data_IF_108815788446
#
_entry.id   IF_108815788446
#
_cell.length_a   1.000
_cell.length_b   1.000
_cell.length_c   1.000
_cell.angle_alpha   90.00
_cell.angle_beta   90.00
_cell.angle_gamma   90.00
#
_symmetry.space_group_name_H-M   'P 1'
#
loop_
_entity.id
_entity.type
_entity.pdbx_description
1 polymer ?
#
# COMPACT_ATOMS: atom_id res chain seq x y z
N UNK A 1 10.64 0.81 7.91
CA UNK A 1 9.33 0.10 8.32
C UNK A 1 9.22 -1.18 9.10
N UNK A 2 9.73 -2.51 8.37
CA UNK A 2 9.63 -3.47 9.28
C UNK A 2 10.30 -3.47 10.54
N UNK A 3 11.22 -2.52 10.78
CA UNK A 3 11.67 -2.66 12.41
C UNK A 3 10.27 -1.52 13.74
N UNK A 4 9.59 -1.03 12.97
CA UNK A 4 8.86 -0.50 13.70
C UNK A 4 7.60 -1.46 14.08
N UNK A 5 7.12 -1.98 12.77
CA UNK A 5 6.33 -2.98 12.89
C UNK A 5 6.81 -4.21 13.92
N UNK A 6 7.49 -4.51 13.77
CA UNK A 6 8.52 -5.39 15.04
C UNK A 6 8.05 -5.04 16.56
N UNK A 7 8.19 -3.62 16.49
CA UNK A 7 7.99 -3.27 18.12
C UNK A 7 6.73 -2.64 18.40
N UNK A 8 6.08 -2.60 17.44
CA UNK A 8 4.98 -2.03 17.75
C UNK A 8 3.00 -2.44 16.81
N UNK A 9 3.69 -3.48 16.17
CA UNK A 9 2.48 -4.29 15.19
C UNK A 9 2.24 -3.03 14.04
N UNK A 10 1.43 -3.63 13.09
CA UNK A 10 1.13 -3.27 12.07
C UNK A 10 -0.13 -2.02 12.23
N UNK A 11 0.03 -0.61 11.78
CA UNK A 11 -0.86 0.31 12.04
C UNK A 11 -2.30 0.33 11.34
N UNK A 12 -3.10 0.66 11.20
CA UNK A 12 -4.60 0.55 10.28
C UNK A 12 -4.35 1.31 9.21
N UNK A 13 -3.64 2.87 9.42
CA UNK A 13 -3.60 4.02 8.19
C UNK A 13 -1.84 4.38 8.27
N UNK A 14 -1.24 4.28 7.04
CA UNK A 14 -0.70 5.24 7.33
C UNK A 14 -0.65 6.80 6.44
N UNK A 15 -0.09 7.99 6.66
CA UNK A 15 -0.52 9.23 6.75
C UNK A 15 0.93 9.29 5.96
N UNK A 16 1.18 10.08 4.81
CA UNK A 16 2.10 11.05 3.86
C UNK A 16 1.61 12.27 3.37
N UNK A 17 2.88 12.86 3.06
CA UNK A 17 3.03 13.88 2.08
C UNK A 17 2.93 13.54 0.54
N UNK A 18 2.18 14.31 -0.22
CA UNK A 18 2.20 14.14 -1.89
C UNK A 18 3.67 13.99 -2.35
N UNK A 19 4.62 14.15 -1.81
CA UNK A 19 5.41 13.94 -2.71
C UNK A 19 5.79 12.45 -3.59
N UNK A 20 6.57 12.82 -4.37
CA UNK A 20 6.94 11.60 -5.53
C UNK A 20 7.10 10.23 -5.28
N UNK A 21 7.67 10.18 -4.09
CA UNK A 21 8.32 9.04 -3.51
C UNK A 21 7.75 8.39 -3.20
N UNK A 22 6.14 8.95 -2.46
CA UNK A 22 5.53 8.38 -1.13
C UNK A 22 4.18 8.25 -2.23
N UNK A 23 3.75 9.21 -3.19
CA UNK A 23 2.56 8.85 -3.70
C UNK A 23 2.73 8.73 -5.84
N UNK A 24 2.42 7.46 -6.15
CA UNK A 24 2.11 7.38 -7.46
C UNK A 24 0.79 8.45 -7.84
N UNK A 25 0.13 9.16 -7.40
CA UNK A 25 -1.43 9.07 -7.91
C UNK A 25 -1.22 10.65 -8.93
N UNK A 26 -0.04 11.41 -8.94
CA UNK A 26 0.41 12.70 -10.35
C UNK A 26 0.43 11.53 -11.45
N UNK A 27 1.11 10.26 -11.40
CA UNK A 27 2.03 9.36 -12.55
C UNK A 27 0.39 8.34 -12.76
N UNK A 28 -0.52 8.27 -12.21
CA UNK A 28 -2.10 7.64 -12.92
C UNK A 28 -1.30 6.11 -12.24
N UNK A 29 -0.91 5.84 -11.10
CA UNK A 29 -0.15 4.79 -10.67
C UNK A 29 0.00 4.73 -9.33
N UNK A 30 0.80 3.46 -8.68
CA UNK A 30 1.18 3.53 -7.68
C UNK A 30 2.67 3.31 -7.22
N UNK A 31 3.09 4.16 -6.57
CA UNK A 31 4.93 3.83 -5.39
C UNK A 31 5.03 2.32 -5.24
N UNK A 32 6.28 1.93 -4.78
CA UNK A 32 6.33 0.80 -4.13
C UNK A 32 6.34 0.88 -2.90
N UNK A 33 5.51 1.73 -2.01
CA UNK A 33 5.63 2.13 -0.43
C UNK A 33 4.08 1.53 -0.69
N UNK A 34 3.40 2.27 -1.28
CA UNK A 34 1.79 2.38 -1.44
C UNK A 34 0.94 0.88 -1.68
N UNK A 35 2.05 0.44 -2.76
CA UNK A 35 1.86 -1.57 -3.02
C UNK A 35 2.22 -1.96 -1.99
N UNK A 36 2.80 -1.81 -1.05
CA UNK A 36 3.54 -2.70 0.10
C UNK A 36 2.80 -2.40 1.31
N UNK A 37 2.12 -1.26 1.38
CA UNK A 37 1.37 -0.69 2.25
C UNK A 37 -0.26 -1.17 2.36
N UNK A 38 -0.42 -1.74 0.74
CA UNK A 38 -1.69 -2.52 0.30
C UNK A 38 -1.01 -4.01 0.63
N UNK A 39 -0.35 -4.12 0.29
CA UNK A 39 0.09 -5.65 0.80
C UNK A 39 -0.60 -5.97 2.53
N UNK A 40 0.20 -5.39 2.79
CA UNK A 40 -0.30 -5.51 4.34
C UNK A 40 -1.28 -4.67 4.85
N UNK A 41 -2.57 -4.66 4.17
CA UNK A 41 -3.93 -4.32 4.52
C UNK A 41 -3.77 -2.75 5.38
N UNK A 42 -2.67 -2.12 5.13
CA UNK A 42 -2.70 -0.99 6.04
C UNK A 42 -3.44 -0.10 4.87
N UNK A 43 -4.00 0.82 5.01
CA UNK A 43 -4.73 2.28 3.96
C UNK A 43 -3.57 3.62 3.96
N UNK A 44 -3.33 3.17 2.74
CA UNK A 44 -2.57 4.94 2.68
C UNK A 44 -3.06 6.00 2.65
N UNK A 45 -2.98 6.80 3.16
CA UNK A 45 -3.57 8.42 3.56
C UNK A 45 -3.05 9.29 2.69
N UNK A 46 -2.65 10.52 2.08
CA UNK A 46 -2.05 11.65 1.90
C UNK A 46 -2.65 12.71 1.81
N UNK A 47 -1.95 13.75 2.32
CA UNK A 47 -2.21 14.68 2.76
C UNK A 47 -2.85 15.44 1.45
N UNK A 48 -4.16 16.21 1.39
CA UNK A 48 -4.50 17.01 0.61
C UNK A 48 -3.65 17.97 0.23
N UNK A 49 -3.49 18.50 -1.16
CA UNK A 49 -3.24 19.76 -1.20
C UNK A 49 -3.57 20.70 -0.78
N UNK A 50 -2.87 22.00 0.07
CA UNK A 50 -3.12 23.17 0.62
C UNK A 50 -3.67 22.90 1.97
N UNK A 51 -2.97 21.98 2.55
CA UNK A 51 -3.73 21.52 4.06
C UNK A 51 -2.20 21.08 4.59
N UNK A 52 -1.09 22.16 5.22
CA UNK A 52 -0.45 22.06 5.83
C UNK A 52 -0.43 21.45 7.16
N UNK A 53 -1.47 21.66 7.81
CA UNK A 53 -2.29 21.11 9.11
C UNK A 53 -1.85 19.72 9.45
N UNK A 54 -2.08 19.20 7.93
CA UNK A 54 -1.99 17.24 7.70
C UNK A 54 -0.57 16.96 8.22
N UNK A 55 0.58 17.86 7.65
CA UNK A 55 2.04 16.75 8.23
C UNK A 55 2.54 17.90 8.98
N UNK A 56 2.19 19.15 9.41
CA UNK A 56 2.67 19.89 10.05
C UNK A 56 3.26 19.40 11.93
N UNK A 57 3.03 18.07 12.34
CA UNK A 57 3.25 17.13 13.09
C UNK A 57 4.59 16.82 12.68
N UNK A 58 4.73 16.34 12.14
CA UNK A 58 6.17 15.45 11.37
C UNK A 58 7.47 16.73 10.80
N UNK A 59 6.94 18.22 10.28
CA UNK A 59 7.25 19.20 10.03
C UNK A 59 8.23 20.06 11.20
N UNK A 60 7.21 19.90 12.51
CA UNK A 60 7.34 20.54 13.76
C UNK A 60 8.34 19.37 14.43
N UNK A 61 8.29 18.39 14.21
CA UNK A 61 9.11 17.14 14.79
C UNK A 61 10.65 17.06 14.09
N UNK A 62 10.75 17.48 12.52
CA UNK A 62 11.96 17.43 11.84
C UNK A 62 12.20 18.93 13.03
N UNK A 63 11.60 20.21 13.06
CA UNK A 63 12.26 21.16 13.39
C UNK A 63 13.03 21.33 14.96
N UNK A 64 11.98 20.66 15.72
CA UNK A 64 12.47 20.09 17.08
C UNK A 64 13.90 19.20 16.55
N UNK A 65 14.14 18.40 16.22
CA UNK A 65 15.41 17.53 15.83
C UNK A 65 16.16 18.06 15.52
N UNK A 66 16.15 19.02 14.48
CA UNK A 66 17.45 19.92 14.07
C UNK A 66 17.73 21.08 14.96
N UNK A 67 17.32 21.40 15.33
CA UNK A 67 17.32 22.65 16.44
C UNK A 67 18.18 21.65 17.76
N UNK A 68 17.80 20.44 18.21
CA UNK A 68 18.72 19.73 18.97
C UNK A 68 19.90 19.21 18.34
N UNK A 69 19.89 18.98 17.38
CA UNK A 69 21.30 18.84 16.47
C UNK A 69 22.04 19.77 16.74
N UNK A 70 21.83 20.79 16.55
CA UNK A 70 22.37 22.64 16.38
C UNK A 70 23.00 22.55 17.49
N UNK A 71 23.01 22.33 18.84
CA UNK A 71 23.37 22.26 20.02
C UNK A 71 24.01 20.77 20.30
N UNK A 72 24.08 19.97 19.59
CA UNK A 72 25.60 19.25 19.74
C UNK A 72 26.63 19.57 18.90
N UNK A 73 27.56 18.85 19.88
CA UNK A 73 28.68 18.66 19.23
C UNK A 73 28.67 18.44 17.56
N UNK A 74 29.48 18.77 16.80
CA UNK A 74 29.36 18.19 15.62
C UNK A 74 29.43 16.73 14.92
N UNK A 75 28.66 16.15 14.68
CA UNK A 75 28.97 14.42 14.84
C UNK A 75 30.26 14.02 13.96
N UNK A 76 31.26 13.84 13.76
CA UNK A 76 32.71 13.04 13.42
C UNK A 76 32.10 12.11 12.12
N UNK A 77 31.05 11.33 12.94
CA UNK A 77 30.63 9.56 12.13
C UNK A 77 29.25 9.70 12.19
N UNK A 78 28.88 8.54 11.57
CA UNK A 78 27.74 7.68 11.04
C UNK A 78 27.00 7.78 12.60
N UNK A 79 28.26 6.93 13.14
CA UNK A 79 27.75 6.08 14.70
C UNK A 79 27.60 7.37 15.66
N UNK A 80 28.46 8.36 15.50
CA UNK A 80 28.44 8.98 16.85
C UNK A 80 26.94 9.93 16.10
N UNK A 81 26.64 10.11 15.28
CA UNK A 81 25.25 10.96 14.78
C UNK A 81 24.21 9.97 15.36
N UNK A 82 24.35 8.40 15.21
CA UNK A 82 23.08 7.90 15.87
C UNK A 82 23.39 7.59 16.98
N UNK A 83 23.99 8.10 17.52
CA UNK A 83 24.01 7.98 18.80
C UNK A 83 23.19 9.10 19.40
N UNK A 84 23.42 10.60 19.00
CA UNK A 84 23.19 12.00 19.29
C UNK A 84 21.52 11.51 18.90
N UNK A 85 21.18 10.87 17.77
CA UNK A 85 19.39 10.73 17.32
C UNK A 85 18.84 9.97 18.23
N UNK A 86 19.45 8.53 18.76
CA UNK A 86 18.67 7.74 20.04
C UNK A 86 18.68 8.48 21.24
N UNK A 87 19.80 9.51 21.64
CA UNK A 87 19.66 10.02 22.56
C UNK A 87 18.26 11.42 22.82
N UNK A 88 17.95 12.05 21.22
CA UNK A 88 16.95 12.89 20.86
C UNK A 88 15.80 12.06 21.07
N UNK A 89 15.57 10.64 20.58
CA UNK A 89 14.73 9.78 20.56
C UNK A 89 14.08 9.46 22.05
N UNK A 90 15.03 9.12 22.64
CA UNK A 90 14.22 9.33 24.71
C UNK A 90 14.06 10.35 24.90
N UNK A 91 14.71 11.23 24.91
CA UNK A 91 14.15 12.42 25.59
C UNK A 91 13.13 13.15 24.53
N UNK A 92 12.88 13.45 23.80
CA UNK A 92 11.44 13.72 23.09
C UNK A 92 10.57 12.90 23.01
N UNK A 93 10.27 11.41 23.20
CA UNK A 93 9.23 10.45 23.25
C UNK A 93 9.15 10.40 24.86
N UNK A 94 10.01 10.41 25.75
CA UNK A 94 9.57 9.51 27.12
C UNK A 94 9.73 10.79 27.96
N UNK A 95 10.76 11.90 27.72
CA UNK A 95 11.40 13.10 29.01
C UNK A 95 10.45 14.17 28.67
N UNK A 96 9.76 14.16 27.26
CA UNK A 96 9.30 16.05 26.84
C UNK A 96 8.33 16.11 26.99
N UNK A 97 7.36 16.73 27.91
CA UNK A 97 6.08 17.16 27.99
C UNK A 97 5.44 17.81 26.74
N UNK A 98 4.38 17.74 26.61
CA UNK A 98 4.09 18.17 25.28
C UNK A 98 2.70 18.65 25.46
N UNK A 99 2.76 20.36 25.38
CA UNK A 99 1.59 21.18 25.54
C UNK A 99 0.34 20.38 24.58
N UNK A 100 0.46 20.08 23.77
CA UNK A 100 -0.94 19.49 22.75
C UNK A 100 -1.26 18.08 23.47
N UNK A 101 -0.65 17.72 24.09
CA UNK A 101 -0.82 16.64 25.00
C UNK A 101 -1.25 16.58 26.61
N UNK A 102 -1.61 17.75 27.15
CA UNK A 102 -1.45 18.26 28.17
C UNK A 102 -0.75 17.95 29.27
N UNK A 103 0.47 18.36 28.69
CA UNK A 103 1.78 17.99 29.35
C UNK A 103 2.11 16.41 29.26
N UNK A 104 1.44 15.85 28.95
CA UNK A 104 1.80 13.96 28.65
C UNK A 104 2.75 14.21 27.71
N UNK A 105 3.91 13.05 27.82
CA UNK A 105 4.81 13.08 26.94
C UNK A 105 4.28 11.96 25.82
N UNK A 106 5.04 11.96 24.42
CA UNK A 106 4.04 11.06 23.28
C UNK A 106 4.24 10.07 23.50
N UNK A 107 5.30 9.22 24.47
CA UNK A 107 5.13 7.84 24.69
C UNK A 107 3.90 7.73 25.71
N UNK A 108 3.59 8.17 26.64
CA UNK A 108 2.36 8.05 27.91
C UNK A 108 1.07 8.23 26.84
N UNK A 109 0.98 8.91 25.75
CA UNK A 109 0.30 9.66 25.07
C UNK A 109 -0.17 8.66 23.95
N UNK A 110 1.12 8.15 23.53
CA UNK A 110 1.10 6.76 22.25
C UNK A 110 0.05 5.50 23.09
N UNK A 111 1.09 4.93 24.65
CA UNK A 111 0.30 4.08 25.25
C UNK A 111 -0.89 3.89 25.83
N UNK A 112 -1.40 5.21 25.91
CA UNK A 112 -2.60 5.26 26.36
C UNK A 112 -3.63 4.91 25.81
N UNK A 113 -3.92 4.98 24.23
CA UNK A 113 -4.84 4.67 23.26
C UNK A 113 -4.68 3.44 22.98
N UNK A 114 -5.66 2.53 22.61
CA UNK A 114 -5.74 1.24 21.41
C UNK A 114 -5.16 1.29 20.46
N UNK A 115 -4.30 0.59 20.34
CA UNK A 115 -3.23 0.40 19.05
C UNK A 115 -4.04 0.22 17.60
N UNK A 116 -5.07 1.05 16.55
CA UNK A 116 -5.59 0.27 15.22
C UNK A 116 -5.17 -0.83 14.57
N UNK A 117 -5.40 -1.55 14.56
CA UNK A 117 -4.38 -2.54 13.54
C UNK A 117 -5.26 -2.67 12.39
N UNK A 118 -4.89 -2.82 10.73
CA UNK A 118 -5.27 -3.27 9.69
C UNK A 118 -6.36 -4.20 9.15
N UNK A 119 -6.14 -5.45 10.59
CA UNK A 119 -7.18 -6.68 10.57
C UNK A 119 -8.22 -6.58 11.10
N UNK A 120 -8.77 -5.31 11.66
CA UNK A 120 -9.68 -4.52 11.79
C UNK A 120 -10.69 -3.63 10.86
N UNK A 121 -10.14 -3.57 9.62
CA UNK A 121 -10.18 -2.48 8.87
C UNK A 121 -10.15 -3.75 7.62
N UNK A 122 -11.40 -3.37 6.77
CA UNK A 122 -11.68 -3.86 5.31
C UNK A 122 -11.17 -3.63 4.47
N UNK A 123 -9.83 -4.05 3.67
CA UNK A 123 -8.71 -3.43 3.27
C UNK A 123 -9.91 -3.19 1.54
N UNK A 124 -9.34 -2.19 1.33
CA UNK A 124 -9.93 -1.21 0.36
C UNK A 124 -9.21 -1.88 -0.98
N UNK A 125 -10.27 -2.39 -2.02
CA UNK A 125 -10.00 -2.74 -2.96
C UNK A 125 -9.49 -1.80 -4.18
N UNK A 126 -8.43 -2.01 -4.75
CA UNK A 126 -8.05 -1.07 -5.54
C UNK A 126 -8.87 -1.36 -7.29
N UNK A 127 -9.44 -1.11 -7.78
CA UNK A 127 -9.88 -1.20 -8.94
C UNK A 127 -9.25 -0.30 -11.01
N UNK A 128 -8.49 -1.11 -10.93
CA UNK A 128 -8.64 -0.61 -12.36
C UNK A 128 -8.59 -1.19 -13.59
N UNK A 129 -9.04 -0.42 -14.74
CA UNK A 129 -9.64 -0.86 -15.87
C UNK A 129 -8.15 -0.32 -16.86
N UNK A 130 -7.51 -1.03 -17.87
CA UNK A 130 -6.13 -1.25 -18.11
C UNK A 130 -7.10 -1.84 -19.71
N UNK A 131 -6.77 -0.57 -21.10
CA UNK A 131 -7.15 -0.93 -22.62
C UNK A 131 -5.59 -1.74 -22.73
N UNK A 132 -5.21 -2.95 -22.96
CA UNK A 132 -4.09 -3.76 -23.82
C UNK A 132 -4.22 -4.30 -25.30
N UNK A 133 -2.94 -4.85 -25.58
CA UNK A 133 -2.90 -5.64 -27.09
C UNK A 133 -2.29 -7.28 -26.25
N UNK A 134 -2.77 -7.92 -26.72
CA UNK A 134 -2.23 -9.31 -26.34
C UNK A 134 -0.43 -9.38 -27.17
N UNK A 135 0.33 -9.73 -26.72
CA UNK A 135 1.38 -9.58 -27.75
C UNK A 135 1.33 -11.09 -28.52
N UNK A 136 2.47 -11.35 -29.65
CA UNK A 136 2.51 -12.93 -30.63
C UNK A 136 2.50 -13.82 -30.19
N UNK A 137 2.62 -13.93 -28.84
CA UNK A 137 2.58 -15.01 -28.20
C UNK A 137 1.35 -15.33 -27.15
N UNK A 138 0.41 -13.74 -27.23
CA UNK A 138 -0.73 -14.30 -26.72
C UNK A 138 -0.74 -14.27 -24.94
N UNK A 139 0.61 -13.30 -24.44
CA UNK A 139 0.41 -12.84 -23.05
C UNK A 139 -0.39 -11.21 -22.98
N UNK A 140 0.03 -10.73 -21.37
CA UNK A 140 -0.13 -9.79 -21.17
C UNK A 140 0.60 -9.39 -19.91
N UNK A 141 1.12 -8.15 -19.88
CA UNK A 141 1.95 -7.87 -18.42
C UNK A 141 1.31 -6.95 -17.54
N UNK A 142 1.22 -6.78 -16.46
CA UNK A 142 0.76 -6.15 -15.33
C UNK A 142 1.64 -5.75 -14.45
N UNK A 143 1.98 -4.70 -13.55
CA UNK A 143 2.30 -4.79 -12.50
C UNK A 143 1.66 -4.69 -11.35
N UNK A 144 2.24 -5.84 -10.67
CA UNK A 144 1.89 -5.94 -9.35
C UNK A 144 2.19 -5.90 -8.40
N UNK A 145 2.69 -5.10 -7.20
CA UNK A 145 3.39 -4.92 -5.92
C UNK A 145 4.76 -4.00 -6.44
N UNK A 146 4.40 -3.23 -7.69
CA UNK A 146 5.74 -2.78 -7.88
C UNK A 146 6.79 -3.91 -8.99
N UNK A 147 6.06 -4.77 -9.11
CA UNK A 147 6.90 -6.10 -9.99
C UNK A 147 6.51 -6.43 -11.00
N UNK A 148 6.45 -6.45 -12.40
CA UNK A 148 6.21 -6.55 -13.47
C UNK A 148 5.57 -8.02 -13.39
N UNK A 149 4.58 -8.52 -13.51
CA UNK A 149 4.03 -9.97 -14.16
C UNK A 149 3.51 -9.81 -15.44
N UNK A 150 4.06 -11.24 -15.60
CA UNK A 150 3.61 -12.17 -16.92
C UNK A 150 2.26 -12.90 -16.69
N UNK A 151 1.13 -12.77 -17.90
CA UNK A 151 0.43 -14.47 -17.71
C UNK A 151 -0.29 -14.19 -19.33
N UNK A 152 -0.01 -15.85 -19.43
CA UNK A 152 -0.85 -16.22 -20.80
C UNK A 152 -2.04 -15.37 -20.78
N UNK A 153 -2.96 -14.98 -21.80
CA UNK A 153 -4.17 -15.10 -21.99
C UNK A 153 -4.99 -16.25 -22.85
N UNK A 154 -4.06 -16.09 -24.43
CA UNK A 154 -4.49 -16.94 -24.93
C UNK A 154 -3.85 -16.75 -26.40
N UNK A 155 -3.63 -18.29 -26.82
CA UNK A 155 -2.96 -18.08 -27.99
C UNK A 155 -3.81 -17.90 -29.82
N UNK A 156 -4.59 -18.05 -28.82
CA UNK A 156 -6.01 -17.37 -30.05
C UNK A 156 -6.14 -16.17 -30.64
N UNK A 157 -6.35 -15.49 -29.54
CA UNK A 157 -6.75 -13.90 -29.62
C UNK A 157 -4.97 -13.06 -29.72
N UNK A 158 -4.30 -13.61 -30.38
CA UNK A 158 -3.35 -13.20 -30.24
C UNK A 158 -2.53 -11.94 -31.22
N UNK A 159 -2.34 -10.74 -30.59
CA UNK A 159 -2.33 -9.42 -31.32
C UNK A 159 -3.93 -9.17 -31.39
N UNK A 160 -4.76 -9.75 -30.38
CA UNK A 160 -6.35 -8.59 -30.44
C UNK A 160 -5.92 -8.11 -29.38
N UNK A 161 -7.07 -6.40 -29.23
CA UNK A 161 -6.92 -5.52 -28.05
C UNK A 161 -7.88 -6.42 -27.57
N UNK A 162 -7.24 -6.04 -25.78
CA UNK A 162 -7.94 -6.33 -24.60
C UNK A 162 -7.99 -5.61 -24.16
N UNK A 163 -9.45 -5.90 -23.04
CA UNK A 163 -9.42 -5.06 -21.39
C UNK A 163 -9.08 -5.78 -20.19
N UNK A 164 -8.71 -5.34 -19.28
CA UNK A 164 -8.28 -5.93 -18.04
C UNK A 164 -8.94 -5.00 -16.73
N UNK A 165 -9.45 -6.38 -16.16
CA UNK A 165 -10.52 -5.43 -15.02
C UNK A 165 -9.85 -5.70 -13.68
N UNK A 166 -8.72 -4.84 -13.28
CA UNK A 166 -8.06 -5.26 -12.21
C UNK A 166 -8.64 -4.98 -10.86
N UNK A 167 -8.84 -5.82 -9.64
CA UNK A 167 -9.33 -5.58 -8.36
C UNK A 167 -8.53 -6.13 -7.05
N UNK A 168 -7.31 -5.15 -7.25
CA UNK A 168 -6.13 -5.75 -6.26
C UNK A 168 -5.21 -6.59 -7.08
N UNK A 169 -5.45 -7.82 -6.71
CA UNK A 169 -4.79 -8.88 -7.11
C UNK A 169 -5.36 -9.96 -8.11
N UNK A 170 -6.93 -9.42 -7.95
CA UNK A 170 -7.35 -10.03 -8.73
C UNK A 170 -7.66 -9.90 -10.09
N UNK A 171 -7.73 -10.29 -11.19
CA UNK A 171 -7.50 -9.59 -12.68
C UNK A 171 -8.49 -11.19 -13.56
N UNK A 172 -9.35 -10.17 -14.21
CA UNK A 172 -10.15 -10.53 -15.36
C UNK A 172 -9.64 -10.02 -16.77
N UNK A 173 -9.28 -10.74 -17.83
CA UNK A 173 -9.05 -10.44 -19.47
C UNK A 173 -9.94 -10.53 -20.00
N UNK A 174 -10.42 -9.91 -20.30
CA UNK A 174 -11.75 -9.62 -21.86
C UNK A 174 -11.40 -9.11 -22.90
N UNK A 175 -12.18 -9.85 -24.31
CA UNK A 175 -12.32 -9.56 -25.36
C UNK A 175 -13.11 -8.24 -25.38
N UNK A 176 -12.81 -7.34 -26.59
CA UNK A 176 -13.59 -6.46 -26.74
C UNK A 176 -15.13 -6.38 -26.62
N UNK A 177 -15.54 -7.56 -27.51
CA UNK A 177 -16.83 -8.19 -27.42
C UNK A 177 -17.68 -8.22 -25.79
N UNK A 178 -16.45 -8.11 -25.13
CA UNK A 178 -16.98 -8.51 -23.83
C UNK A 178 -16.46 -10.12 -23.30
N UNK A 179 -16.38 -10.92 -24.07
CA UNK A 179 -16.44 -12.36 -23.91
C UNK A 179 -14.64 -12.24 -22.64
N UNK A 180 -15.28 -13.40 -21.76
CA UNK A 180 -14.37 -13.37 -20.39
C UNK A 180 -13.14 -14.26 -21.52
N UNK A 181 -11.96 -14.14 -21.14
CA UNK A 181 -10.81 -14.61 -21.72
C UNK A 181 -10.15 -15.46 -21.09
N UNK A 182 -9.76 -14.78 -19.73
CA UNK A 182 -9.15 -14.83 -18.75
C UNK A 182 -9.37 -14.42 -17.34
N UNK A 183 -8.93 -15.21 -16.31
CA UNK A 183 -9.12 -15.02 -14.57
C UNK A 183 -7.99 -15.49 -13.77
N UNK A 184 -7.53 -14.49 -13.25
CA UNK A 184 -6.04 -14.96 -12.55
C UNK A 184 -5.79 -13.99 -11.43
N UNK A 185 -5.53 -14.91 -10.45
CA UNK A 185 -4.93 -14.25 -9.07
C UNK A 185 -3.67 -13.77 -8.82
N UNK A 186 -2.63 -12.91 -8.42
CA UNK A 186 -1.65 -12.74 -9.01
C UNK A 186 -0.97 -12.80 -7.83
N UNK A 187 0.11 -13.61 -7.27
CA UNK A 187 0.68 -14.43 -6.65
C UNK A 187 2.13 -13.51 -6.33
N UNK A 188 2.74 -13.01 -4.94
CA UNK A 188 3.84 -12.10 -5.15
C UNK A 188 5.21 -13.04 -5.28
N UNK A 189 5.05 -14.29 -5.47
CA UNK A 189 6.67 -14.73 -5.45
C UNK A 189 6.93 -15.63 -6.61
N UNK A 190 6.05 -15.80 -7.68
CA UNK A 190 5.90 -15.68 -9.04
C UNK A 190 6.02 -14.87 -10.04
N UNK A 191 7.04 -14.34 -11.01
CA UNK A 191 6.86 -13.52 -12.21
C UNK A 191 5.68 -14.17 -13.11
N UNK A 192 5.88 -15.27 -13.54
CA UNK A 192 4.95 -15.96 -14.16
C UNK A 192 3.82 -16.41 -13.44
N UNK A 193 2.63 -15.82 -13.62
CA UNK A 193 1.27 -16.08 -13.15
C UNK A 193 0.62 -17.15 -13.60
N UNK A 194 0.74 -18.34 -12.85
CA UNK A 194 0.14 -19.93 -14.07
C UNK A 194 -1.58 -19.76 -13.47
N UNK A 195 -2.58 -20.49 -14.41
CA UNK A 195 -4.08 -20.41 -13.84
C UNK A 195 -4.20 -21.23 -12.69
N UNK A 196 -4.61 -21.22 -11.60
CA UNK A 196 -5.25 -22.28 -11.41
C UNK A 196 -6.47 -22.83 -12.05
N UNK A 197 -6.65 -24.37 -12.47
CA UNK A 197 -7.39 -24.29 -13.12
C UNK A 197 -9.04 -24.34 -12.64
N UNK A 198 -9.93 -23.74 -13.53
CA UNK A 198 -11.11 -22.87 -12.90
C UNK A 198 -11.82 -24.10 -12.24
N UNK A 199 -12.04 -23.20 -11.13
CA UNK A 199 -13.16 -24.20 -10.41
C UNK A 199 -14.57 -24.14 -10.78
N UNK A 200 -14.80 -24.94 -11.02
CA UNK A 200 -15.86 -25.32 -12.54
C UNK A 200 -17.81 -24.64 -11.22
N UNK A 201 -17.84 -23.82 -11.14
CA UNK A 201 -19.13 -22.96 -10.56
C UNK A 201 -19.80 -23.98 -11.14
N UNK A 202 -20.81 -25.25 -10.17
CA UNK A 202 -22.14 -25.40 -10.44
C UNK A 202 -23.14 -24.72 -10.32
N UNK A 203 -23.97 -24.20 -11.40
CA UNK A 203 -24.98 -22.92 -11.16
C UNK A 203 -25.84 -24.27 -11.04
N UNK A 204 -26.18 -24.03 -9.58
CA UNK A 204 -27.40 -24.72 -9.59
C UNK A 204 -28.49 -23.38 -9.50
N UNK A 205 -29.43 -23.51 -10.61
CA UNK A 205 -30.40 -23.15 -10.64
C UNK A 205 -31.31 -23.65 -10.36
N UNK A 206 -31.92 -23.70 -8.99
CA UNK A 206 -32.96 -24.62 -8.08
C UNK A 206 -34.54 -23.76 -8.65
N UNK A 207 -35.00 -23.98 -10.20
CA UNK A 207 -36.27 -23.98 -10.21
C UNK A 207 -37.26 -24.13 -9.00
N UNK A 208 -37.53 -22.85 -8.32
CA UNK A 208 -39.09 -23.40 -7.40
C UNK A 208 -40.23 -23.66 -8.70
N UNK A 209 -40.47 -24.46 -8.87
CA UNK A 209 -42.15 -24.37 -9.51
C UNK A 209 -42.97 -24.46 -8.29
N UNK A 210 -44.06 -23.33 -8.49
CA UNK A 210 -45.20 -23.19 -8.50
C UNK A 210 -45.93 -23.93 -8.75
N UNK A 211 -46.75 -24.10 -7.72
CA UNK A 211 -47.95 -25.51 -7.69
C UNK A 211 -48.96 -25.33 -7.38
N UNK A 212 -50.47 -24.65 -8.12
CA UNK A 212 -51.30 -24.31 -7.47
C UNK A 212 -52.32 -24.95 -6.12
#
# INVERSE_FOLDING_TARGET
MYSAVEEFDLPARFLSDNAAVFSGKSRRGRVALESELDRLGIQCVHSTPYHPQTCGKVERFHQTLKLYLARQAPAESIAHLQLQLDAFRTIYNQQRPHRALDGRTPWQAFNARLKASPWLAQPQVNYRIRRDRLDGGGRVTLRYLSRLRHFQVSYKHRGEPVMLLVAGDHVRVIAEDGALLREVTLGPSRDYQRSAPPKLVRNQVRQRSAST
#
